data_IF_899540023044
#
_entry.id   IF_899540023044
#
_cell.length_a   1.000
_cell.length_b   1.000
_cell.length_c   1.000
_cell.angle_alpha   90.00
_cell.angle_beta   90.00
_cell.angle_gamma   90.00
#
_symmetry.space_group_name_H-M   'P 1'
#
loop_
_entity.id
_entity.type
_entity.pdbx_description
1 polymer ?
#
# COMPACT_ATOMS: atom_id res chain seq x y z
N UNK A 1 -6.58 -12.80 18.28
CA UNK A 1 -8.41 -12.54 18.29
C UNK A 1 -8.65 -10.99 17.65
N UNK A 2 -7.65 -10.15 18.38
CA UNK A 2 -8.37 -8.93 18.05
C UNK A 2 -7.92 -8.03 16.41
N UNK A 3 -6.59 -8.62 16.22
CA UNK A 3 -6.24 -8.48 14.72
C UNK A 3 -7.21 -9.20 13.83
N UNK A 4 -7.71 -10.31 13.93
CA UNK A 4 -8.97 -11.08 12.97
C UNK A 4 -10.00 -9.85 12.84
N UNK A 5 -10.95 -9.30 13.65
CA UNK A 5 -11.76 -8.09 13.69
C UNK A 5 -11.46 -7.45 12.94
N UNK A 6 -10.04 -6.45 13.02
CA UNK A 6 -10.23 -5.39 12.34
C UNK A 6 -9.90 -5.49 10.34
N UNK A 7 -9.82 -6.49 10.12
CA UNK A 7 -9.01 -7.25 8.73
C UNK A 7 -10.47 -7.47 8.15
N UNK A 8 -11.51 -8.21 8.75
CA UNK A 8 -12.34 -7.81 8.08
C UNK A 8 -13.42 -7.05 8.12
N UNK A 9 -13.10 -5.43 8.83
CA UNK A 9 -13.95 -4.24 8.58
C UNK A 9 -13.44 -3.60 7.28
N UNK A 10 -12.29 -3.98 6.78
CA UNK A 10 -11.77 -3.06 5.87
C UNK A 10 -11.97 -3.60 4.36
N UNK A 11 -12.25 -5.07 4.45
CA UNK A 11 -12.77 -5.54 3.40
C UNK A 11 -14.22 -4.94 2.66
N UNK A 12 -15.22 -4.61 4.27
CA UNK A 12 -16.53 -4.38 4.22
C UNK A 12 -16.48 -2.76 3.56
N UNK A 13 -15.64 -2.27 3.82
CA UNK A 13 -15.62 -0.63 3.39
C UNK A 13 -15.34 -0.55 1.88
N UNK A 14 -14.90 -1.15 1.61
CA UNK A 14 -14.92 -1.11 -0.10
C UNK A 14 -16.21 -1.14 -0.77
N UNK A 15 -16.85 -2.12 -0.45
CA UNK A 15 -18.33 -2.19 -0.97
C UNK A 15 -19.21 -1.24 -0.97
N UNK A 16 -19.08 -0.01 0.07
CA UNK A 16 -20.01 1.34 -0.12
C UNK A 16 -19.67 2.28 -0.62
N UNK A 17 -18.27 2.46 -0.52
CA UNK A 17 -17.93 3.97 -1.43
C UNK A 17 -18.53 3.84 -2.52
N UNK A 18 -18.44 2.85 -3.46
CA UNK A 18 -18.88 2.96 -5.11
C UNK A 18 -20.38 2.91 -4.70
N UNK A 19 -21.40 3.62 -3.92
CA UNK A 19 -22.82 3.51 -4.12
C UNK A 19 -23.31 5.15 -3.77
N UNK A 20 -22.13 5.96 -3.53
CA UNK A 20 -22.80 7.62 -2.76
C UNK A 20 -22.59 8.69 -3.66
N UNK A 21 -22.31 8.54 -5.43
CA UNK A 21 -22.18 9.38 -6.32
C UNK A 21 -23.10 9.71 -7.16
N UNK A 22 -24.31 8.57 -7.12
CA UNK A 22 -25.50 9.45 -7.86
C UNK A 22 -26.71 9.56 -7.69
N UNK A 23 -26.69 10.76 -6.62
CA UNK A 23 -27.26 11.55 -6.48
C UNK A 23 -27.32 12.88 -6.29
N UNK A 24 -27.00 14.20 -7.06
CA UNK A 24 -27.37 15.43 -7.01
C UNK A 24 -27.38 15.84 -8.54
N UNK A 25 -28.21 16.09 -8.76
CA UNK A 25 -28.20 17.18 -10.29
C UNK A 25 -30.00 16.76 -10.49
N UNK A 26 -30.34 17.87 -9.76
CA UNK A 26 -31.48 18.76 -11.08
C UNK A 26 -32.28 19.58 -10.07
N UNK A 27 -32.23 21.19 -9.76
CA UNK A 27 -33.19 21.96 -8.98
C UNK A 27 -34.43 22.28 -10.14
N UNK A 28 -35.29 22.77 -9.21
CA UNK A 28 -36.27 23.25 -10.14
C UNK A 28 -37.31 23.62 -8.58
N UNK A 29 -37.98 25.34 -8.68
CA UNK A 29 -38.42 25.65 -7.81
C UNK A 29 -40.43 25.21 -8.64
N UNK A 30 -40.85 25.53 -7.14
CA UNK A 30 -42.01 26.46 -6.92
C UNK A 30 -43.31 26.17 -6.19
N UNK A 31 -43.41 27.02 -5.10
CA UNK A 31 -44.48 27.72 -4.62
C UNK A 31 -46.00 26.46 -4.19
N UNK A 32 -46.02 26.29 -2.76
CA UNK A 32 -47.15 27.03 -1.64
C UNK A 32 -48.39 26.47 -2.26
N UNK A 33 -48.91 25.82 -0.97
CA UNK A 33 -50.65 25.49 -0.73
C UNK A 33 -50.67 24.81 0.38
N UNK A 34 -51.61 25.50 1.53
CA UNK A 34 -52.00 25.06 2.76
C UNK A 34 -52.91 24.25 2.97
N UNK A 35 -52.86 23.42 4.26
CA UNK A 35 -54.00 23.05 4.80
C UNK A 35 -54.15 21.81 4.63
N UNK A 36 -54.21 21.44 6.24
CA UNK A 36 -55.56 20.73 6.85
C UNK A 36 -55.78 19.17 6.85
N UNK A 37 -55.59 18.54 8.29
CA UNK A 37 -56.77 17.57 8.91
C UNK A 37 -57.37 16.26 7.98
N UNK A 38 -57.70 15.27 8.84
CA UNK A 38 -57.81 14.97 10.01
C UNK A 38 -57.95 13.29 9.91
N UNK A 39 -57.60 12.58 11.21
CA UNK A 39 -58.68 11.63 11.44
C UNK A 39 -59.01 10.32 11.20
N UNK A 40 -58.53 9.22 11.99
CA UNK A 40 -59.34 8.04 12.48
C UNK A 40 -59.06 6.82 11.80
N UNK A 41 -58.78 6.00 12.38
CA UNK A 41 -59.24 4.64 13.03
C UNK A 41 -59.78 3.33 12.80
N UNK A 42 -59.56 2.72 13.39
CA UNK A 42 -60.21 1.00 13.76
C UNK A 42 -59.42 0.16 12.27
N UNK A 43 -58.80 -1.34 13.03
CA UNK A 43 -59.15 -1.93 13.77
C UNK A 43 -59.58 -3.68 13.34
N UNK A 44 -58.89 -4.52 13.75
CA UNK A 44 -59.19 -6.00 14.02
C UNK A 44 -58.71 -6.73 13.14
N UNK A 45 -58.17 -8.03 13.55
CA UNK A 45 -58.13 -9.26 14.30
C UNK A 45 -58.43 -10.33 13.35
N UNK A 46 -57.43 -10.92 13.36
CA UNK A 46 -58.21 -12.92 13.18
C UNK A 46 -57.60 -13.51 12.56
N UNK A 47 -56.61 -14.38 13.25
CA UNK A 47 -56.99 -15.62 13.15
C UNK A 47 -56.49 -16.67 12.17
N UNK A 48 -55.45 -17.65 11.92
CA UNK A 48 -55.66 -18.87 12.16
C UNK A 48 -55.42 -19.88 11.19
N UNK A 49 -54.51 -20.64 10.62
CA UNK A 49 -54.02 -22.15 11.28
C UNK A 49 -52.84 -22.53 10.55
N UNK A 50 -51.90 -23.20 11.73
CA UNK A 50 -51.17 -24.41 11.49
C UNK A 50 -50.85 -25.13 10.13
N UNK A 51 -50.13 -25.77 9.84
CA UNK A 51 -49.24 -27.08 9.79
C UNK A 51 -48.33 -27.04 9.66
N UNK A 52 -47.67 -27.96 10.41
CA UNK A 52 -46.37 -28.50 10.78
C UNK A 52 -45.16 -29.51 9.54
N UNK A 53 -44.00 -29.18 9.80
CA UNK A 53 -43.10 -30.49 9.96
C UNK A 53 -41.93 -30.51 9.39
N UNK A 54 -41.01 -30.25 10.82
CA UNK A 54 -39.38 -30.70 10.02
C UNK A 54 -38.38 -30.27 10.33
N UNK A 55 -37.82 -30.27 11.91
CA UNK A 55 -36.66 -30.56 12.78
C UNK A 55 -34.99 -30.45 11.74
N UNK A 56 -34.55 -29.44 12.03
CA UNK A 56 -33.25 -29.59 12.80
C UNK A 56 -32.71 -28.35 13.46
N UNK A 57 -32.16 -28.94 14.47
CA UNK A 57 -31.62 -28.10 15.57
C UNK A 57 -30.05 -28.44 15.22
N UNK A 58 -29.90 -26.77 15.25
CA UNK A 58 -28.44 -25.98 15.95
C UNK A 58 -28.61 -24.67 17.09
N UNK A 59 -28.56 -24.68 18.25
CA UNK A 59 -28.54 -23.93 19.67
C UNK A 59 -27.89 -22.83 18.61
N UNK A 60 -27.63 -21.19 18.96
CA UNK A 60 -27.05 -20.49 19.29
C UNK A 60 -26.15 -20.17 20.16
N UNK A 61 -24.91 -20.56 20.10
CA UNK A 61 -23.97 -19.72 21.25
C UNK A 61 -24.07 -19.02 21.80
N UNK A 62 -24.73 -18.35 22.79
CA UNK A 62 -24.08 -17.41 23.62
C UNK A 62 -22.90 -16.76 24.35
N UNK A 63 -22.49 -15.82 23.37
CA UNK A 63 -21.56 -15.44 23.91
C UNK A 63 -21.33 -14.23 24.31
N UNK A 64 -21.27 -14.04 25.86
CA UNK A 64 -21.40 -13.10 26.64
C UNK A 64 -19.96 -12.39 26.69
N UNK A 65 -20.05 -11.21 25.71
CA UNK A 65 -19.22 -10.34 25.51
C UNK A 65 -18.29 -9.37 27.16
N UNK A 66 -17.53 -9.78 28.22
CA UNK A 66 -16.86 -9.11 29.01
C UNK A 66 -16.22 -7.66 28.24
N UNK A 67 -16.99 -6.62 28.65
CA UNK A 67 -16.76 -5.64 28.13
C UNK A 67 -15.80 -4.75 29.24
N UNK A 68 -14.18 -5.00 28.97
CA UNK A 68 -13.53 -4.66 29.73
C UNK A 68 -12.94 -3.49 29.43
N UNK A 69 -13.40 -2.21 30.00
CA UNK A 69 -13.31 -1.09 29.74
C UNK A 69 -11.44 -1.10 29.92
N UNK A 70 -11.05 -0.64 28.60
CA UNK A 70 -9.73 -0.30 29.14
C UNK A 70 -9.91 1.65 28.93
N UNK A 71 -9.45 2.27 29.50
CA UNK A 71 -9.70 3.90 29.63
C UNK A 71 -8.17 4.26 28.99
N UNK A 72 -7.92 3.98 27.62
CA UNK A 72 -6.99 4.80 26.80
C UNK A 72 -7.91 5.59 25.93
N UNK A 73 -7.67 7.04 26.12
CA UNK A 73 -8.16 8.30 25.83
C UNK A 73 -7.28 8.20 23.75
N UNK A 74 -7.67 6.62 23.74
CA UNK A 74 -6.75 6.81 22.27
C UNK A 74 -7.94 6.58 20.82
N UNK A 75 -9.04 6.64 21.78
CA UNK A 75 -10.25 6.57 21.21
C UNK A 75 -11.30 7.68 20.22
N UNK A 76 -10.48 7.63 18.82
CA UNK A 76 -10.92 8.71 17.84
C UNK A 76 -12.36 8.08 17.24
N UNK A 77 -13.68 9.21 17.69
CA UNK A 77 -14.24 8.63 17.29
C UNK A 77 -14.97 8.11 15.41
N UNK A 78 -14.64 6.60 15.26
CA UNK A 78 -15.14 5.73 14.64
C UNK A 78 -14.20 4.79 14.13
N UNK A 79 -14.84 3.74 14.61
CA UNK A 79 -13.98 2.49 14.39
C UNK A 79 -13.18 1.77 13.20
N UNK A 80 -12.68 2.81 12.13
CA UNK A 80 -12.01 2.66 11.55
C UNK A 80 -10.83 3.50 10.81
N UNK A 81 -10.27 4.30 11.37
CA UNK A 81 -9.02 5.21 11.68
C UNK A 81 -8.14 4.77 11.00
N UNK A 82 -7.49 5.01 9.84
CA UNK A 82 -6.20 4.39 9.56
C UNK A 82 -4.95 5.36 10.12
N UNK A 83 -5.29 6.34 10.58
CA UNK A 83 -4.14 6.81 11.31
C UNK A 83 -4.86 7.72 12.83
N UNK A 84 -4.27 7.39 13.83
CA UNK A 84 -4.95 8.02 15.08
C UNK A 84 -4.34 9.59 15.53
N UNK A 85 -4.83 10.35 16.50
CA UNK A 85 -4.68 11.00 16.61
C UNK A 85 -2.76 10.89 16.81
N UNK A 86 -2.42 10.31 17.57
CA UNK A 86 -0.86 10.23 18.36
C UNK A 86 -0.26 9.69 16.92
N UNK A 87 -0.93 9.22 16.16
CA UNK A 87 0.06 9.47 14.69
C UNK A 87 0.23 10.24 14.08
N UNK A 88 -0.66 11.51 14.27
CA UNK A 88 -0.50 12.60 13.20
C UNK A 88 0.30 13.62 14.43
N UNK A 89 0.48 13.17 15.58
CA UNK A 89 1.29 14.40 15.99
C UNK A 89 3.00 14.65 15.46
N UNK A 90 2.82 15.96 15.45
CA UNK A 90 4.25 15.95 15.05
C UNK A 90 5.31 16.88 16.36
N UNK A 91 4.94 17.01 17.26
CA UNK A 91 5.27 17.51 18.55
C UNK A 91 4.79 16.86 19.63
N UNK A 92 5.19 16.15 20.08
CA UNK A 92 5.40 15.08 21.36
C UNK A 92 5.34 16.02 22.85
N UNK A 93 4.56 15.71 23.68
CA UNK A 93 4.79 15.92 24.79
C UNK A 93 6.38 15.74 25.25
N UNK A 94 6.95 16.66 25.57
CA UNK A 94 8.44 16.27 26.51
C UNK A 94 8.36 16.48 28.21
N UNK A 95 6.85 16.07 28.53
CA UNK A 95 7.34 16.38 30.05
C UNK A 95 7.44 14.96 30.72
N UNK A 96 8.69 14.92 31.32
CA UNK A 96 8.88 13.67 31.93
C UNK A 96 9.66 12.99 31.25
N UNK A 97 9.81 13.72 29.89
CA UNK A 97 10.86 13.06 28.79
C UNK A 97 12.30 12.66 29.26
N UNK A 98 13.04 10.90 29.07
CA UNK A 98 13.79 11.10 29.43
C UNK A 98 15.13 11.70 28.19
N UNK A 99 16.23 12.00 28.86
CA UNK A 99 17.21 12.75 27.59
C UNK A 99 18.29 11.34 27.37
N UNK A 100 18.39 10.43 26.24
CA UNK A 100 19.53 9.13 26.41
C UNK A 100 20.58 9.91 25.57
N UNK A 101 22.04 9.42 25.81
CA UNK A 101 22.92 9.97 24.44
C UNK A 101 23.67 8.95 24.28
N UNK A 102 23.26 8.46 23.21
CA UNK A 102 24.34 7.20 22.20
C UNK A 102 25.83 7.34 22.58
N UNK A 103 26.19 6.61 22.76
CA UNK A 103 27.89 6.48 22.85
C UNK A 103 28.17 5.14 21.98
N UNK A 104 29.40 5.20 21.41
CA UNK A 104 30.09 3.78 21.24
C UNK A 104 30.12 2.59 21.58
N UNK A 105 30.05 1.85 20.82
CA UNK A 105 30.07 0.50 21.52
C UNK A 105 28.55 -0.39 22.56
N UNK A 106 27.71 1.07 22.59
CA UNK A 106 26.72 0.53 23.71
C UNK A 106 25.38 -0.38 23.58
N UNK A 107 24.54 -0.88 23.64
CA UNK A 107 23.34 -0.64 23.11
C UNK A 107 22.49 0.10 24.53
N UNK A 108 21.82 0.71 24.20
CA UNK A 108 20.96 1.77 25.34
C UNK A 108 19.58 1.44 24.98
N UNK A 109 19.32 0.72 25.79
CA UNK A 109 18.28 -0.06 26.36
C UNK A 109 16.80 0.30 26.83
N UNK A 110 15.81 0.43 26.38
CA UNK A 110 14.83 1.20 26.73
C UNK A 110 13.67 -0.08 27.38
N UNK A 111 13.16 -0.25 28.09
CA UNK A 111 12.29 -1.22 29.03
C UNK A 111 10.86 -1.03 29.45
N UNK A 112 10.86 0.28 29.46
CA UNK A 112 9.88 0.43 30.18
C UNK A 112 8.95 1.92 29.24
N UNK A 113 7.69 1.68 29.44
CA UNK A 113 6.93 3.06 28.57
C UNK A 113 7.44 4.48 29.06
N UNK A 114 7.48 5.08 28.03
CA UNK A 114 8.01 6.86 28.14
C UNK A 114 8.10 7.26 27.27
N UNK A 115 8.21 8.44 27.02
CA UNK A 115 9.05 9.54 25.84
C UNK A 115 10.48 9.48 26.33
N UNK A 116 11.43 9.40 25.39
CA UNK A 116 13.15 9.19 25.63
C UNK A 116 13.15 10.13 24.18
N UNK A 117 14.27 11.08 24.47
CA UNK A 117 14.43 12.26 24.06
C UNK A 117 16.19 11.60 23.53
N UNK A 118 17.05 11.08 21.94
CA UNK A 118 17.55 10.81 22.27
C UNK A 118 18.74 11.61 21.20
N UNK A 119 19.77 11.64 21.81
CA UNK A 119 20.58 12.45 21.37
C UNK A 119 22.16 12.20 21.17
N UNK A 120 23.09 12.76 20.00
CA UNK A 120 24.74 12.82 20.49
C UNK A 120 24.78 11.60 18.83
N UNK A 121 26.55 11.20 18.98
CA UNK A 121 26.86 11.26 17.69
C UNK A 121 27.61 9.48 18.20
N UNK A 122 27.36 8.16 17.87
CA UNK A 122 28.00 7.20 17.97
C UNK A 122 28.36 6.16 16.77
N UNK A 123 29.57 5.18 17.13
CA UNK A 123 29.71 4.24 16.50
C UNK A 123 29.17 2.87 16.83
N UNK A 124 28.64 2.00 16.08
CA UNK A 124 28.53 0.81 16.61
C UNK A 124 27.30 0.81 17.87
N UNK A 125 26.60 1.56 18.17
CA UNK A 125 25.42 1.90 19.05
C UNK A 125 23.84 1.10 18.44
N UNK A 126 23.09 0.64 19.28
CA UNK A 126 22.06 0.29 19.10
C UNK A 126 20.89 0.53 20.17
N UNK A 127 19.68 1.62 20.09
CA UNK A 127 19.01 1.86 20.48
C UNK A 127 18.34 1.02 20.67
N UNK A 128 17.73 -0.24 21.45
CA UNK A 128 17.08 -1.34 21.12
C UNK A 128 16.31 -0.92 22.62
N UNK A 129 14.69 -1.40 22.03
CA UNK A 129 13.11 -1.26 22.46
C UNK A 129 13.09 -2.38 22.94
N UNK A 130 13.03 -2.87 24.38
CA UNK A 130 12.32 -4.01 24.63
C UNK A 130 11.73 -3.77 25.91
N UNK A 131 10.47 -4.00 25.83
CA UNK A 131 9.84 -3.12 26.89
C UNK A 131 8.03 -4.56 27.06
N UNK A 132 7.58 -3.88 27.90
CA UNK A 132 6.37 -4.79 27.91
C UNK A 132 5.02 -4.47 27.11
N UNK A 133 4.57 -5.77 25.99
CA UNK A 133 3.62 -5.76 25.09
C UNK A 133 2.57 -4.90 24.77
N UNK A 134 2.23 -4.13 25.89
CA UNK A 134 0.98 -2.87 26.43
C UNK A 134 1.81 -1.48 26.42
N UNK A 135 3.47 -1.73 26.57
CA UNK A 135 3.89 -0.18 26.55
C UNK A 135 4.26 0.23 25.12
N UNK A 136 3.67 1.70 25.19
CA UNK A 136 3.81 2.76 24.08
C UNK A 136 5.34 3.49 24.34
N UNK A 137 6.20 3.19 23.48
CA UNK A 137 7.54 4.02 23.35
C UNK A 137 7.33 5.57 22.08
N UNK A 138 8.29 6.60 22.76
CA UNK A 138 8.00 7.32 22.34
C UNK A 138 9.71 7.64 21.92
N UNK A 139 10.28 7.67 20.84
CA UNK A 139 11.69 7.93 20.73
C UNK A 139 11.59 9.22 19.99
N UNK A 140 12.00 10.00 20.45
CA UNK A 140 12.70 11.70 20.12
C UNK A 140 13.77 12.16 19.33
N UNK A 141 14.20 11.81 18.33
CA UNK A 141 15.95 11.55 17.48
C UNK A 141 15.72 13.46 17.08
N UNK A 142 16.93 13.47 18.03
CA UNK A 142 17.32 14.87 17.77
C UNK A 142 18.66 14.84 17.90
N UNK A 143 19.11 15.36 16.73
CA UNK A 143 20.30 15.30 16.07
C UNK A 143 21.30 14.59 16.01
N UNK A 144 20.87 13.21 15.90
CA UNK A 144 21.51 11.29 16.34
C UNK A 144 22.32 11.48 14.94
N UNK A 145 23.25 10.76 15.17
CA UNK A 145 24.40 10.37 13.95
C UNK A 145 24.66 8.61 14.84
N UNK A 146 24.19 7.98 14.37
CA UNK A 146 24.86 6.54 14.62
C UNK A 146 25.30 5.70 12.86
N UNK A 147 26.48 5.15 13.49
CA UNK A 147 27.30 4.64 12.20
C UNK A 147 27.87 2.98 12.81
N UNK A 148 26.77 2.12 12.19
CA UNK A 148 27.17 0.72 12.74
C UNK A 148 27.85 0.44 11.46
N UNK A 149 28.20 -0.71 12.04
CA UNK A 149 29.15 -2.08 10.55
C UNK A 149 28.07 -3.37 10.81
N UNK A 150 27.29 -3.88 11.35
CA UNK A 150 26.59 -5.10 11.29
C UNK A 150 25.22 -5.38 12.02
N UNK A 151 25.00 -4.22 12.41
CA UNK A 151 23.84 -4.44 13.44
C UNK A 151 22.63 -2.99 13.04
N UNK A 152 21.47 -3.38 13.37
CA UNK A 152 20.61 -2.22 13.48
C UNK A 152 20.92 -1.30 14.67
N UNK A 153 20.72 0.16 13.76
CA UNK A 153 21.20 1.65 14.34
C UNK A 153 19.68 1.39 15.52
N UNK A 154 18.36 1.21 15.17
CA UNK A 154 17.25 0.85 16.32
C UNK A 154 16.92 -0.21 16.07
N UNK A 155 16.29 -1.28 17.18
CA UNK A 155 15.73 -2.36 16.80
C UNK A 155 14.86 -2.48 18.09
N UNK A 156 13.66 -2.59 17.44
CA UNK A 156 12.49 -2.83 18.46
C UNK A 156 12.06 -4.24 18.60
N UNK A 157 12.08 -4.78 19.60
CA UNK A 157 11.97 -6.37 20.04
C UNK A 157 10.74 -6.25 20.67
N UNK A 158 10.08 -5.49 21.29
CA UNK A 158 8.84 -5.57 22.03
C UNK A 158 8.26 -4.37 22.60
N UNK A 159 7.16 -4.02 21.96
CA UNK A 159 6.20 -3.35 22.65
C UNK A 159 5.23 -3.74 22.18
N UNK A 160 3.77 -2.52 22.62
CA UNK A 160 2.66 -2.06 21.62
C UNK A 160 2.62 -1.52 20.25
N UNK A 161 3.13 -0.29 20.62
CA UNK A 161 3.58 0.26 19.41
C UNK A 161 5.02 1.27 19.55
N UNK A 162 6.01 1.74 18.65
CA UNK A 162 7.15 2.56 18.72
C UNK A 162 6.75 3.46 17.54
N UNK A 163 6.97 4.72 18.67
CA UNK A 163 6.70 6.31 17.90
C UNK A 163 8.51 6.70 17.45
N UNK A 164 8.34 7.15 16.72
CA UNK A 164 10.00 7.51 15.88
C UNK A 164 9.40 8.98 15.22
N UNK A 165 9.90 9.88 16.57
CA UNK A 165 9.88 11.26 16.34
C UNK A 165 11.44 12.45 15.83
N UNK A 166 11.00 12.72 14.46
CA UNK A 166 12.26 13.35 14.04
C UNK A 166 12.36 14.78 14.42
N UNK A 167 13.39 15.42 14.62
CA UNK A 167 13.65 16.80 15.30
C UNK A 167 15.31 16.44 14.82
N UNK A 168 15.01 18.03 14.32
CA UNK A 168 16.23 18.44 13.46
C UNK A 168 16.91 17.44 12.50
N UNK A 169 18.47 17.43 12.85
CA UNK A 169 18.81 16.31 11.30
C UNK A 169 19.92 15.25 12.16
N UNK A 170 18.67 14.05 11.52
CA UNK A 170 19.23 12.57 12.06
C UNK A 170 20.50 11.71 10.91
N UNK A 171 21.27 10.93 11.47
CA UNK A 171 21.86 10.22 10.35
C UNK A 171 22.14 8.91 10.84
N UNK A 172 21.13 8.06 10.37
CA UNK A 172 21.86 6.57 10.58
C UNK A 172 22.30 5.06 9.64
N UNK A 173 23.05 4.54 9.60
CA UNK A 173 23.89 3.95 8.95
C UNK A 173 23.96 2.48 9.54
N UNK A 174 24.07 1.67 8.16
CA UNK A 174 24.87 0.38 8.58
C UNK A 174 25.19 0.13 7.16
N UNK A 175 26.43 -0.42 7.05
CA UNK A 175 27.60 -0.48 5.61
C UNK A 175 28.32 -1.86 5.79
N UNK A 176 27.92 -2.32 6.90
CA UNK A 176 28.63 -3.87 6.25
C UNK A 176 27.86 -5.08 6.43
N UNK A 177 27.84 -5.61 6.56
CA UNK A 177 27.11 -7.39 6.46
C UNK A 177 26.45 -7.61 7.75
N UNK A 178 24.96 -7.57 7.62
CA UNK A 178 23.78 -7.82 8.77
C UNK A 178 24.53 -8.85 9.40
N UNK A 179 24.35 -9.23 10.96
CA UNK A 179 24.12 -10.03 11.22
C UNK A 179 22.71 -10.56 12.78
N UNK A 180 22.37 -11.86 12.09
CA UNK A 180 20.93 -12.03 13.09
C UNK A 180 21.34 -11.65 14.71
N UNK A 181 20.67 -11.61 15.37
CA UNK A 181 20.26 -11.44 16.76
C UNK A 181 20.30 -12.77 17.83
N UNK A 182 20.25 -14.11 16.56
CA UNK A 182 20.20 -15.45 16.95
C UNK A 182 18.95 -16.17 16.71
N UNK A 183 17.85 -15.15 16.35
CA UNK A 183 16.61 -15.79 16.22
C UNK A 183 16.01 -15.32 14.73
N UNK A 184 16.65 -13.74 14.58
CA UNK A 184 15.78 -13.23 13.71
C UNK A 184 16.88 -12.63 13.11
N UNK A 185 16.51 -12.48 11.24
CA UNK A 185 17.26 -11.75 10.39
C UNK A 185 17.22 -10.40 10.84
N UNK A 186 18.13 -8.96 11.08
CA UNK A 186 18.06 -8.28 11.53
C UNK A 186 18.65 -7.15 10.61
N UNK A 187 17.88 -7.26 9.36
CA UNK A 187 18.84 -6.88 7.88
C UNK A 187 18.35 -5.54 7.94
N UNK A 188 17.90 -4.86 8.77
CA UNK A 188 17.64 -3.16 8.54
C UNK A 188 18.37 -1.93 9.70
N UNK A 189 18.88 -1.05 8.46
CA UNK A 189 19.17 -0.15 9.99
C UNK A 189 17.88 0.88 10.68
N UNK A 190 17.09 0.69 10.68
CA UNK A 190 16.16 0.33 11.65
C UNK A 190 14.85 -0.75 11.52
N UNK A 191 15.12 -1.26 12.38
CA UNK A 191 14.10 -2.64 12.60
C UNK A 191 13.40 -3.05 13.56
N UNK A 192 12.24 -3.40 13.59
CA UNK A 192 11.20 -3.37 14.01
C UNK A 192 10.18 -4.80 14.28
N UNK A 193 10.09 -5.44 15.51
CA UNK A 193 8.95 -6.50 14.82
C UNK A 193 7.41 -6.15 15.97
N UNK A 194 7.46 -4.99 15.85
CA UNK A 194 6.39 -4.50 16.70
C UNK A 194 5.99 -3.23 15.54
N UNK A 195 4.58 -2.61 15.95
CA UNK A 195 3.80 -1.37 15.07
C UNK A 195 5.28 -0.15 14.85
N UNK A 196 5.41 0.55 14.12
CA UNK A 196 6.08 1.65 14.14
C UNK A 196 5.12 2.74 13.08
N UNK A 197 5.88 4.45 13.91
CA UNK A 197 4.93 5.17 13.36
C UNK A 197 5.89 6.24 13.53
N UNK A 198 6.60 6.64 12.24
CA UNK A 198 7.23 8.07 12.07
C UNK A 198 6.44 9.21 12.09
N UNK A 199 6.91 10.33 12.62
CA UNK A 199 6.26 11.63 12.36
C UNK A 199 7.31 12.80 13.06
N UNK A 200 6.86 13.89 13.36
CA UNK A 200 8.06 15.28 13.34
C UNK A 200 8.08 15.49 12.22
N UNK A 201 8.90 16.54 12.36
CA UNK A 201 9.73 17.88 10.97
C UNK A 201 11.13 17.55 10.76
N UNK A 202 11.75 16.83 11.53
CA UNK A 202 13.21 16.68 11.00
C UNK A 202 12.91 16.17 9.64
N UNK A 203 14.61 15.73 9.74
CA UNK A 203 15.29 14.80 8.75
C UNK A 203 15.85 13.57 9.10
N UNK A 204 15.56 12.50 8.33
CA UNK A 204 15.98 10.97 8.67
C UNK A 204 16.79 10.75 7.46
N UNK A 205 18.00 10.62 7.46
CA UNK A 205 19.07 10.20 6.37
C UNK A 205 19.37 8.76 6.99
N UNK A 206 19.06 8.06 5.87
CA UNK A 206 19.90 6.11 5.90
C UNK A 206 20.36 6.05 5.23
N UNK A 207 21.33 5.01 5.31
CA UNK A 207 22.55 4.10 4.31
C UNK A 207 22.46 2.88 4.79
N UNK A 208 22.02 1.80 3.66
CA UNK A 208 22.37 0.70 4.39
C UNK A 208 22.48 -0.22 2.99
N UNK A 209 23.67 -1.17 3.57
CA UNK A 209 24.09 -2.47 3.05
C UNK A 209 22.98 -3.22 2.47
N UNK A 210 21.62 -3.72 3.31
CA UNK A 210 20.42 -4.10 2.98
C UNK A 210 19.31 -3.40 3.32
N UNK A 211 18.43 -3.39 4.04
CA UNK A 211 17.14 -2.95 4.09
C UNK A 211 16.89 -1.56 4.76
N UNK A 212 16.79 -0.67 4.20
CA UNK A 212 16.59 1.17 5.18
C UNK A 212 16.10 0.67 6.56
N UNK A 213 14.38 0.86 5.96
CA UNK A 213 13.66 0.64 7.28
C UNK A 213 12.61 -0.96 7.14
N UNK A 214 12.94 -2.29 8.34
CA UNK A 214 12.20 -3.18 8.29
C UNK A 214 11.10 -3.38 9.31
N UNK A 215 10.02 -3.78 9.16
CA UNK A 215 8.97 -3.76 9.76
C UNK A 215 8.41 -5.44 9.91
N UNK A 216 7.72 -5.91 10.78
CA UNK A 216 7.21 -6.79 10.75
C UNK A 216 5.82 -6.99 10.94
N UNK A 217 5.20 -5.81 11.53
CA UNK A 217 3.71 -5.35 11.90
C UNK A 217 3.59 -4.04 11.02
N UNK A 218 2.71 -3.04 11.38
CA UNK A 218 2.13 -2.41 10.45
C UNK A 218 3.20 -0.98 10.67
N UNK A 219 3.43 -0.09 9.67
CA UNK A 219 4.14 1.33 9.60
C UNK A 219 3.56 1.97 8.94
N UNK A 220 3.89 2.99 9.74
CA UNK A 220 3.27 4.24 9.64
C UNK A 220 4.12 5.90 9.26
N UNK A 221 4.07 6.59 8.58
CA UNK A 221 4.42 7.82 8.40
C UNK A 221 3.43 8.64 8.04
N UNK A 222 3.76 9.93 9.17
CA UNK A 222 3.07 11.10 9.25
C UNK A 222 3.58 12.28 9.17
N UNK A 223 4.66 12.48 8.88
CA UNK A 223 5.20 13.58 8.97
C UNK A 223 6.72 13.51 8.43
N UNK A 224 7.99 14.26 8.77
CA UNK A 224 9.14 14.22 8.26
C UNK A 224 9.98 14.59 6.99
N UNK A 225 11.01 14.51 6.93
CA UNK A 225 11.97 13.86 5.66
C UNK A 225 12.65 12.87 5.97
N UNK A 226 12.77 12.18 4.72
CA UNK A 226 13.86 10.76 4.76
C UNK A 226 14.77 10.90 3.13
N UNK A 227 15.57 10.49 3.63
CA UNK A 227 16.66 10.25 2.58
C UNK A 227 16.98 8.88 2.95
N UNK A 228 16.86 8.13 1.99
CA UNK A 228 17.16 6.43 1.85
C UNK A 228 17.93 6.08 0.96
N UNK A 229 18.86 5.52 1.00
CA UNK A 229 19.89 4.98 -0.11
C UNK A 229 20.12 3.39 0.88
N UNK A 230 19.78 2.53 0.19
CA UNK A 230 19.76 1.23 0.26
C UNK A 230 20.50 -0.05 -0.61
N UNK A 231 20.64 -1.29 -0.38
CA UNK A 231 20.85 -2.02 -1.39
C UNK A 231 20.22 -3.35 -1.62
N UNK A 232 18.91 -3.40 -0.50
CA UNK A 232 17.35 -4.08 -0.22
C UNK A 232 16.64 -2.99 -0.65
N UNK A 233 15.83 -3.53 -0.09
CA UNK A 233 14.02 -2.36 -0.31
C UNK A 233 14.63 -1.11 1.27
N UNK A 234 14.18 0.20 0.33
CA UNK A 234 14.43 1.16 0.86
C UNK A 234 13.03 1.05 2.47
N UNK A 235 12.19 0.62 2.14
CA UNK A 235 10.87 0.31 3.56
C UNK A 235 10.41 -0.70 3.16
N UNK A 236 10.47 -1.83 4.30
CA UNK A 236 9.81 -3.09 3.87
C UNK A 236 8.93 -3.54 5.19
N UNK A 237 7.69 -3.90 4.97
CA UNK A 237 7.16 -4.25 5.97
C UNK A 237 6.17 -5.76 5.56
N UNK A 238 5.74 -6.12 6.76
CA UNK A 238 5.18 -7.37 6.75
C UNK A 238 3.62 -7.00 6.58
N UNK A 239 2.94 -6.37 7.17
CA UNK A 239 1.56 -6.40 7.76
C UNK A 239 1.22 -5.03 6.42
N UNK A 240 1.74 -3.84 7.25
CA UNK A 240 1.44 -2.77 5.60
C UNK A 240 2.16 -1.26 6.20
N UNK A 241 2.13 -0.47 4.98
CA UNK A 241 3.10 0.38 4.78
C UNK A 241 1.83 1.45 4.56
N UNK A 242 1.69 2.69 5.67
CA UNK A 242 0.63 3.67 5.66
C UNK A 242 1.51 5.01 5.33
N UNK A 243 1.14 5.78 4.41
CA UNK A 243 1.41 7.27 4.41
C UNK A 243 0.66 8.46 4.59
N UNK A 244 0.49 8.97 5.56
CA UNK A 244 -0.27 10.72 5.51
C UNK A 244 -0.19 11.43 4.98
N UNK A 245 1.53 11.52 5.27
CA UNK A 245 2.17 12.89 4.61
C UNK A 245 3.84 12.70 4.92
N UNK A 246 5.10 13.65 4.35
CA UNK A 246 6.43 13.42 4.85
C UNK A 246 7.22 13.91 2.95
N UNK A 247 8.12 13.88 3.00
CA UNK A 247 8.92 14.02 2.12
C UNK A 247 9.49 12.86 1.92
N UNK A 248 10.01 12.35 0.99
CA UNK A 248 10.57 11.06 0.42
C UNK A 248 11.38 11.25 -0.38
N UNK A 249 13.19 10.83 -0.68
CA UNK A 249 14.03 10.76 -1.21
C UNK A 249 14.69 9.84 -1.40
N UNK A 250 14.46 8.41 -2.34
CA UNK A 250 14.47 7.14 -2.05
C UNK A 250 15.39 6.55 -3.15
N UNK A 251 16.64 6.17 -2.82
CA UNK A 251 17.66 5.24 -4.08
C UNK A 251 17.56 3.84 -3.56
N UNK A 252 17.17 3.09 -4.71
CA UNK A 252 17.62 1.25 -3.62
C UNK A 252 18.29 0.73 -5.11
N UNK A 253 18.78 -0.37 -4.55
CA UNK A 253 18.85 -1.66 -5.50
C UNK A 253 17.87 -2.49 -5.86
N UNK A 254 16.96 -2.28 -4.97
CA UNK A 254 15.68 -3.31 -4.82
C UNK A 254 14.31 -2.57 -4.74
N UNK A 255 13.37 -2.69 -4.16
CA UNK A 255 11.64 -2.01 -3.76
C UNK A 255 12.35 -0.36 -2.89
N UNK A 256 11.02 0.09 -3.68
CA UNK A 256 11.36 1.45 -3.05
C UNK A 256 10.41 1.54 -2.14
N UNK A 257 9.48 0.84 -1.69
CA UNK A 257 8.78 0.58 -0.83
C UNK A 257 7.74 -0.48 -1.22
N UNK A 258 8.21 -1.49 0.05
CA UNK A 258 7.55 -2.87 -0.59
C UNK A 258 6.64 -3.49 0.78
N UNK A 259 5.63 -4.21 0.41
CA UNK A 259 4.51 -4.73 1.63
C UNK A 259 3.97 -6.33 1.40
N UNK A 260 4.82 -6.80 2.47
CA UNK A 260 4.68 -8.30 1.64
C UNK A 260 4.26 -9.23 3.09
N UNK A 261 2.98 -10.66 2.90
CA UNK A 261 2.78 -11.30 4.09
C UNK A 261 2.40 -12.52 3.30
N UNK A 262 3.44 -13.78 3.63
CA UNK A 262 3.20 -14.87 2.46
C UNK A 262 2.32 -15.65 3.49
N UNK A 263 2.08 -15.08 4.95
CA UNK A 263 1.02 -16.33 5.74
C UNK A 263 -0.18 -15.59 5.85
N UNK A 264 -0.40 -14.49 5.69
CA UNK A 264 -1.79 -13.80 5.83
C UNK A 264 -1.71 -12.93 4.51
N UNK A 265 -2.85 -13.53 4.13
CA UNK A 265 -3.37 -12.75 2.20
C UNK A 265 -3.96 -11.42 2.76
N UNK A 266 -4.53 -10.84 3.96
CA UNK A 266 -5.35 -10.16 4.41
C UNK A 266 -4.83 -8.80 4.52
N UNK A 267 -3.68 -8.85 4.36
CA UNK A 267 -2.12 -7.79 4.84
C UNK A 267 -1.45 -7.88 3.46
N UNK A 268 0.13 -7.38 3.49
CA UNK A 268 0.86 -7.04 2.78
C UNK A 268 0.03 -6.00 1.58
N UNK A 269 -0.10 -4.15 2.15
CA UNK A 269 -0.71 -3.63 1.79
C UNK A 269 0.02 -2.09 1.90
N UNK A 270 -0.37 -0.96 0.98
CA UNK A 270 0.12 -0.24 1.08
C UNK A 270 -0.99 1.13 0.28
N UNK A 271 -1.04 2.00 1.34
CA UNK A 271 -1.69 3.03 1.28
C UNK A 271 -1.10 4.68 1.65
N UNK A 272 -1.57 5.58 0.35
CA UNK A 272 -0.38 7.32 -0.16
C UNK A 272 -1.73 7.77 0.55
N UNK A 273 -1.97 8.30 1.42
CA UNK A 273 -2.74 9.34 1.35
C UNK A 273 -2.19 10.72 1.14
N UNK A 274 -1.07 10.64 1.08
CA UNK A 274 -0.51 12.23 0.95
C UNK A 274 0.89 12.25 0.63
N UNK A 275 1.47 13.42 0.99
CA UNK A 275 3.33 13.51 1.27
C UNK A 275 3.93 13.97 -0.63
N UNK A 276 5.05 13.53 -0.27
CA UNK A 276 5.67 13.98 -1.33
C UNK A 276 6.85 12.78 -1.48
N UNK A 277 7.12 12.27 -2.59
CA UNK A 277 7.78 10.89 -2.97
C UNK A 277 8.79 11.41 -4.37
N UNK A 278 10.23 11.04 -4.50
CA UNK A 278 10.67 10.45 -5.33
C UNK A 278 11.66 9.52 -5.10
N UNK A 279 11.51 8.50 -5.54
CA UNK A 279 11.85 7.01 -6.08
C UNK A 279 12.64 6.61 -6.92
N UNK A 280 13.51 6.49 -6.48
CA UNK A 280 14.81 5.42 -7.79
C UNK A 280 14.78 4.18 -6.98
N UNK A 281 14.12 3.04 -7.64
CA UNK A 281 14.58 1.72 -7.41
C UNK A 281 15.06 1.30 -8.84
N UNK A 282 15.71 -0.05 -8.43
CA UNK A 282 15.83 -1.43 -9.45
C UNK A 282 14.59 -2.36 -9.88
N UNK A 283 14.18 -2.71 -8.87
CA UNK A 283 12.80 -3.27 -9.01
C UNK A 283 11.84 -2.34 -9.28
N UNK A 284 10.67 -2.56 -7.95
CA UNK A 284 9.38 -1.37 -8.11
C UNK A 284 9.70 -0.38 -6.75
N UNK A 285 8.98 0.53 -7.38
CA UNK A 285 8.93 1.85 -6.79
C UNK A 285 7.98 1.35 -5.81
N UNK A 286 6.74 1.13 -5.85
CA UNK A 286 5.92 0.64 -4.77
C UNK A 286 5.15 -0.94 -5.08
N UNK A 287 5.41 -2.02 -4.26
CA UNK A 287 4.92 -3.63 -4.63
C UNK A 287 4.42 -3.60 -3.22
N UNK A 288 3.14 -4.22 -3.31
CA UNK A 288 1.95 -4.70 -2.23
C UNK A 288 1.86 -6.26 -2.92
N UNK A 289 2.02 -6.84 -1.54
CA UNK A 289 0.75 -8.32 -1.78
C UNK A 289 -0.43 -8.21 -2.25
N UNK A 290 -1.05 -7.59 -1.40
CA UNK A 290 -2.38 -7.23 -1.35
C UNK A 290 -3.21 -6.33 -2.41
N UNK A 291 -2.90 -5.07 -1.86
CA UNK A 291 -3.13 -3.71 -2.51
C UNK A 291 -2.45 -2.48 -2.47
N UNK A 292 -1.99 -1.57 -3.37
CA UNK A 292 -1.84 -0.33 -3.24
C UNK A 292 -2.81 0.49 -3.36
N UNK A 293 -3.11 1.56 -2.61
CA UNK A 293 -3.75 2.76 -2.83
C UNK A 293 -3.45 4.03 -2.64
N UNK A 294 -3.47 4.11 -3.39
CA UNK A 294 -3.53 5.99 -3.24
C UNK A 294 -4.40 7.21 -3.72
N UNK A 295 -4.51 7.64 -2.42
CA UNK A 295 -5.92 8.92 -2.43
C UNK A 295 -5.34 10.06 -2.60
N UNK A 296 -4.02 10.86 -2.74
CA UNK A 296 -3.28 11.89 -3.07
C UNK A 296 -1.81 11.89 -2.89
N UNK A 297 -0.90 13.01 -3.40
CA UNK A 297 1.07 13.15 -2.47
C UNK A 297 0.73 13.63 -4.14
N UNK A 298 2.01 14.00 -4.65
CA UNK A 298 3.25 13.60 -5.30
C UNK A 298 4.42 12.89 -5.70
N UNK A 299 4.10 12.46 -6.48
CA UNK A 299 4.98 11.25 -6.53
C UNK A 299 5.62 11.17 -7.90
N UNK A 300 7.08 10.91 -8.04
CA UNK A 300 7.82 10.82 -8.73
C UNK A 300 8.55 9.59 -8.81
N UNK A 301 8.12 8.28 -9.37
CA UNK A 301 8.41 7.21 -9.50
C UNK A 301 9.03 6.67 -10.77
N UNK A 302 10.53 5.97 -10.65
CA UNK A 302 11.51 5.27 -11.08
C UNK A 302 11.79 4.32 -10.94
N UNK A 303 11.95 2.78 -11.49
CA UNK A 303 11.81 1.68 -11.23
C UNK A 303 11.64 0.70 -12.56
N UNK A 304 11.56 -0.66 -12.23
CA UNK A 304 11.08 -1.88 -13.37
C UNK A 304 9.52 -1.61 -13.13
N UNK A 305 8.95 -1.75 -11.92
CA UNK A 305 7.39 -1.60 -12.32
C UNK A 305 7.60 -0.30 -11.28
N UNK A 306 6.05 0.63 -11.82
CA UNK A 306 6.35 1.75 -11.16
C UNK A 306 5.53 1.19 -9.55
N UNK A 307 4.06 0.84 -9.76
CA UNK A 307 3.17 0.30 -9.19
C UNK A 307 3.20 -1.16 -9.00
N UNK A 308 3.04 -2.03 -8.12
CA UNK A 308 3.05 -3.26 -8.43
C UNK A 308 2.13 -3.98 -7.32
N UNK A 309 0.54 -4.81 -7.59
CA UNK A 309 -0.01 -5.50 -6.58
C UNK A 309 -1.09 -6.10 -6.82
N UNK A 310 -1.77 -6.45 -6.23
CA UNK A 310 -2.99 -7.40 -6.42
C UNK A 310 -4.06 -6.90 -6.92
N UNK A 311 -4.08 -5.89 -6.34
CA UNK A 311 -5.70 -5.06 -6.54
C UNK A 311 -4.81 -3.26 -6.43
N UNK A 312 -5.10 -2.50 -7.19
CA UNK A 312 -4.30 -1.51 -7.36
C UNK A 312 -5.22 0.10 -7.52
N UNK A 313 -5.88 0.98 -6.91
CA UNK A 313 -6.59 1.61 -6.30
C UNK A 313 -5.91 3.51 -6.64
N UNK A 314 -6.45 4.15 -7.37
CA UNK A 314 -5.57 5.73 -8.03
C UNK A 314 -7.32 6.58 -7.47
N UNK A 315 -7.26 7.05 -6.43
CA UNK A 315 -8.03 8.11 -6.23
C UNK A 315 -7.63 9.45 -6.82
N UNK A 316 -6.49 10.16 -6.30
CA UNK A 316 -6.05 11.18 -6.69
C UNK A 316 -4.37 10.89 -6.72
N UNK A 317 -3.97 12.01 -6.69
CA UNK A 317 -3.03 12.57 -6.24
C UNK A 317 -1.69 13.45 -8.05
N UNK A 318 -1.00 13.93 -7.85
CA UNK A 318 0.07 14.01 -9.26
C UNK A 318 1.46 12.99 -9.02
N UNK A 319 1.34 11.91 -10.53
CA UNK A 319 2.12 10.24 -10.37
C UNK A 319 2.97 10.91 -11.58
N UNK A 320 3.97 11.24 -11.90
CA UNK A 320 5.04 10.84 -12.64
C UNK A 320 6.14 9.78 -12.84
N UNK A 321 5.39 8.97 -13.30
CA UNK A 321 5.94 7.33 -13.20
C UNK A 321 6.64 7.31 -14.40
N UNK A 322 8.19 6.39 -14.52
CA UNK A 322 8.76 5.51 -15.44
C UNK A 322 9.16 4.08 -14.75
N UNK A 323 8.45 3.09 -15.85
CA UNK A 323 8.58 2.09 -15.62
C UNK A 323 9.82 1.01 -17.28
N UNK A 324 10.51 0.52 -16.38
CA UNK A 324 11.49 0.18 -17.73
C UNK A 324 10.96 -1.30 -17.89
N UNK A 325 10.14 -2.04 -17.39
CA UNK A 325 9.51 -2.66 -17.86
C UNK A 325 7.92 -2.87 -17.65
N UNK A 326 7.05 -2.37 -16.88
CA UNK A 326 5.65 -1.78 -16.50
C UNK A 326 5.48 -0.87 -15.75
N UNK A 327 4.16 0.54 -16.66
CA UNK A 327 4.13 1.22 -15.14
C UNK A 327 3.60 1.29 -14.23
N UNK A 328 2.05 0.38 -14.43
CA UNK A 328 1.44 -0.14 -13.20
C UNK A 328 0.74 -1.54 -13.75
N UNK A 329 1.27 -2.12 -12.75
CA UNK A 329 0.86 -3.97 -12.99
C UNK A 329 0.22 -4.53 -11.55
N UNK A 330 -0.94 -4.81 -11.92
CA UNK A 330 -1.81 -5.93 -11.11
C UNK A 330 -2.03 -6.98 -11.61
N UNK A 331 -1.12 -7.79 -10.60
CA UNK A 331 -0.61 -9.41 -10.93
C UNK A 331 -0.95 -10.30 -9.97
N UNK A 332 -1.38 -11.22 -9.91
CA UNK A 332 -2.13 -12.33 -9.00
C UNK A 332 -1.05 -12.44 -7.57
N UNK A 333 -0.85 -11.60 -7.10
CA UNK A 333 0.32 -12.01 -5.72
C UNK A 333 -0.82 -12.55 -4.10
N UNK A 334 -1.82 -12.26 -4.10
CA UNK A 334 -2.94 -12.46 -3.13
C UNK A 334 -3.88 -13.17 -3.75
N UNK A 335 -4.36 -14.01 -2.49
CA UNK A 335 -6.06 -14.94 -2.77
C UNK A 335 -6.78 -13.66 -2.32
N UNK A 336 -6.80 -12.41 -1.63
CA UNK A 336 -7.72 -11.37 -1.25
C UNK A 336 -8.70 -10.73 -2.25
N UNK A 337 -7.98 -10.86 -3.28
CA UNK A 337 -8.60 -10.38 -4.70
C UNK A 337 -8.99 -11.59 -5.50
N UNK A 338 -9.67 -12.18 -6.09
CA UNK A 338 -10.24 -12.88 -7.00
C UNK A 338 -9.94 -12.69 -8.67
N UNK A 339 -9.70 -11.30 -8.85
CA UNK A 339 -9.23 -10.87 -10.19
C UNK A 339 -8.02 -9.67 -9.66
N UNK A 340 -7.05 -9.69 -10.50
CA UNK A 340 -5.69 -8.31 -10.13
C UNK A 340 -7.07 -7.76 -10.79
N UNK A 341 -6.90 -6.52 -10.52
CA UNK A 341 -7.77 -5.33 -10.91
C UNK A 341 -6.80 -4.15 -10.73
N UNK A 342 -6.71 -2.85 -12.00
CA UNK A 342 -6.39 -1.43 -11.38
C UNK A 342 -7.36 -0.83 -11.81
N UNK A 343 -7.72 0.05 -10.43
CA UNK A 343 -9.16 1.46 -10.61
C UNK A 343 -8.59 2.98 -10.44
N UNK A 344 -9.13 3.53 -11.61
CA UNK A 344 -8.75 4.67 -11.85
C UNK A 344 -9.01 6.01 -11.73
N UNK A 345 -9.76 6.37 -10.19
CA UNK A 345 -10.69 7.15 -10.21
C UNK A 345 -10.89 8.65 -10.20
N UNK A 346 -9.62 8.84 -9.85
CA UNK A 346 -9.06 10.43 -10.25
C UNK A 346 -6.77 10.68 -10.08
N UNK A 347 -6.56 11.60 -10.06
CA UNK A 347 -4.91 12.19 -10.53
C UNK A 347 -4.77 12.43 -11.74
N UNK A 348 -3.39 13.13 -11.84
CA UNK A 348 -3.36 13.58 -13.14
C UNK A 348 -1.74 12.40 -13.33
N UNK A 349 -2.04 11.50 -13.73
CA UNK A 349 -0.79 10.09 -14.45
C UNK A 349 -0.45 10.50 -15.47
N UNK A 350 1.08 10.92 -15.40
CA UNK A 350 1.70 10.47 -16.52
C UNK A 350 2.96 9.20 -16.84
N UNK A 351 2.76 8.54 -17.29
CA UNK A 351 3.39 7.23 -17.38
C UNK A 351 4.00 6.98 -18.71
N UNK A 352 5.46 6.81 -18.13
CA UNK A 352 6.14 6.51 -19.70
C UNK A 352 6.66 5.11 -19.48
N UNK A 353 7.18 4.37 -20.27
CA UNK A 353 7.06 3.02 -20.18
C UNK A 353 8.43 3.14 -21.25
N UNK A 354 9.67 1.59 -20.85
CA UNK A 354 10.81 1.33 -21.21
C UNK A 354 10.53 1.12 -23.08
N UNK A 355 11.27 0.60 -23.77
CA UNK A 355 11.43 -0.61 -25.47
C UNK A 355 11.55 -1.82 -24.92
N UNK A 356 10.40 -2.38 -25.39
CA UNK A 356 10.49 -3.84 -25.33
C UNK A 356 8.94 -4.33 -25.22
N UNK A 357 9.13 -5.17 -24.53
CA UNK A 357 7.55 -6.18 -23.82
C UNK A 357 6.79 -5.51 -22.67
N UNK A 358 6.41 -4.41 -22.78
CA UNK A 358 6.19 -3.27 -21.77
C UNK A 358 4.94 -2.54 -21.97
N UNK A 359 4.26 -2.57 -20.90
CA UNK A 359 2.76 -1.91 -20.60
C UNK A 359 3.23 -0.96 -19.90
N UNK A 360 2.04 0.44 -20.06
CA UNK A 360 2.04 1.71 -19.34
C UNK A 360 0.99 1.50 -17.70
N UNK A 361 0.09 0.48 -18.16
CA UNK A 361 -0.60 -0.09 -17.42
C UNK A 361 -1.09 -1.77 -17.70
N UNK A 362 -0.74 -2.98 -16.99
CA UNK A 362 -1.16 -4.41 -17.22
C UNK A 362 -1.86 -4.55 -16.01
N UNK A 363 -2.93 -5.73 -16.44
CA UNK A 363 -3.57 -6.19 -15.74
C UNK A 363 -4.15 -7.46 -15.63
N UNK A 364 -3.70 -8.63 -15.14
CA UNK A 364 -3.87 -9.64 -15.05
C UNK A 364 -5.55 -9.81 -15.16
N UNK A 365 -6.01 -9.00 -15.05
CA UNK A 365 -7.44 -9.24 -14.59
C UNK A 365 -8.39 -7.50 -15.43
N UNK A 366 -8.49 -6.88 -14.18
CA UNK A 366 -9.60 -5.62 -15.06
C UNK A 366 -9.28 -4.41 -15.11
N UNK A 367 -9.16 -3.86 -15.78
CA UNK A 367 -8.93 -2.38 -15.68
C UNK A 367 -10.14 -1.15 -16.15
N UNK A 368 -10.60 -0.70 -14.64
CA UNK A 368 -11.27 0.68 -14.55
C UNK A 368 -10.94 1.93 -14.46
N UNK A 369 -11.42 2.69 -15.58
CA UNK A 369 -11.04 4.02 -15.20
C UNK A 369 -12.52 4.75 -15.00
N UNK A 370 -13.02 5.29 -13.86
CA UNK A 370 -13.88 6.31 -13.52
C UNK A 370 -13.55 7.88 -13.74
N UNK A 371 -12.45 7.97 -13.59
CA UNK A 371 -11.97 10.12 -13.69
C UNK A 371 -10.34 10.29 -13.92
N UNK A 372 -10.12 11.43 -13.78
CA UNK A 372 -8.65 11.30 -13.97
C UNK A 372 -8.20 11.98 -15.27
N UNK A 373 -6.76 12.19 -15.28
CA UNK A 373 -5.88 12.01 -16.36
C UNK A 373 -4.71 11.66 -16.75
N UNK A 374 -4.78 10.52 -17.68
CA UNK A 374 -4.06 9.70 -17.89
C UNK A 374 -2.99 9.84 -18.91
N UNK A 375 -1.82 10.36 -19.31
CA UNK A 375 -1.33 10.49 -20.37
C UNK A 375 0.46 9.64 -20.24
N UNK A 376 -0.02 8.90 -21.35
CA UNK A 376 0.53 7.38 -21.33
C UNK A 376 1.70 7.45 -22.53
N UNK A 377 3.38 7.82 -22.63
CA UNK A 377 4.19 7.50 -23.65
C UNK A 377 4.60 6.09 -23.36
N UNK A 378 4.18 5.09 -24.53
CA UNK A 378 4.64 3.66 -24.82
C UNK A 378 4.97 3.44 -25.96
N UNK A 379 5.79 2.38 -26.21
CA UNK A 379 6.28 1.99 -27.95
C UNK A 379 5.62 0.84 -28.09
N UNK A 380 5.11 -0.10 -27.06
CA UNK A 380 4.14 -1.05 -27.92
C UNK A 380 3.23 -0.97 -27.42
N UNK A 381 3.07 -1.33 -26.33
CA UNK A 381 1.37 -1.64 -25.86
C UNK A 381 1.39 -0.15 -24.44
N UNK A 382 0.14 0.45 -24.34
CA UNK A 382 -0.64 1.38 -23.43
C UNK A 382 -1.16 0.56 -22.35
N UNK A 383 -2.25 -0.29 -22.60
CA UNK A 383 -3.23 -1.03 -21.95
C UNK A 383 -2.76 -2.51 -22.44
N UNK A 384 -2.35 -3.56 -21.21
CA UNK A 384 -2.43 -4.49 -21.41
C UNK A 384 -3.87 -4.94 -20.58
N UNK A 385 -4.61 -6.32 -20.15
CA UNK A 385 -5.76 -6.89 -19.55
C UNK A 385 -6.53 -8.07 -20.05
N UNK A 386 -6.76 -9.06 -19.45
CA UNK A 386 -6.99 -10.06 -19.25
C UNK A 386 -8.33 -10.83 -19.24
N UNK A 387 -8.92 -9.39 -18.48
CA UNK A 387 -10.59 -9.52 -18.27
C UNK A 387 -10.84 -8.25 -19.02
N UNK A 388 -11.43 -7.37 -18.39
CA UNK A 388 -13.00 -6.29 -18.66
C UNK A 388 -12.15 -4.73 -18.24
N UNK A 389 -11.82 -3.94 -19.86
CA UNK A 389 -11.59 -2.70 -19.39
C UNK A 389 -12.72 -1.95 -19.55
N UNK A 390 -13.28 -0.99 -18.90
CA UNK A 390 -14.11 -0.33 -18.58
C UNK A 390 -13.65 1.30 -18.42
N UNK A 391 -14.32 2.19 -19.40
CA UNK A 391 -13.81 3.21 -19.33
C UNK A 391 -14.97 4.18 -19.15
N UNK A 392 -15.59 4.62 -17.67
CA UNK A 392 -16.04 5.61 -17.30
C UNK A 392 -16.58 6.98 -17.40
N UNK A 393 -14.73 7.47 -17.75
CA UNK A 393 -14.82 8.74 -17.43
C UNK A 393 -13.28 8.73 -17.20
N UNK A 394 -13.03 10.34 -17.27
CA UNK A 394 -11.71 11.02 -17.40
C UNK A 394 -11.24 11.16 -18.78
N UNK A 395 -9.87 11.16 -18.88
CA UNK A 395 -9.03 12.39 -20.04
C UNK A 395 -7.83 10.66 -20.02
N UNK A 396 -7.91 10.16 -21.28
CA UNK A 396 -6.91 9.02 -21.51
C UNK A 396 -6.23 9.74 -22.82
N UNK A 397 -4.78 9.85 -23.09
CA UNK A 397 -3.86 10.65 -23.88
C UNK A 397 -2.90 9.22 -24.41
N UNK A 398 -2.41 9.29 -25.42
CA UNK A 398 -1.71 8.03 -25.93
C UNK A 398 -0.79 8.73 -26.90
N UNK A 399 0.25 8.50 -26.45
CA UNK A 399 1.41 9.39 -27.61
C UNK A 399 0.84 10.62 -27.70
N UNK A 400 0.46 11.42 -26.83
CA UNK A 400 -0.47 12.63 -27.74
C UNK A 400 -1.57 12.91 -28.01
N UNK A 401 -2.46 11.86 -28.23
CA UNK A 401 -3.06 11.59 -28.95
C UNK A 401 -4.66 11.21 -28.47
N UNK A 402 -5.75 11.94 -28.02
CA UNK A 402 -6.59 11.92 -27.02
C UNK A 402 -7.77 10.21 -27.52
N UNK A 403 -7.99 9.53 -26.66
CA UNK A 403 -8.53 8.40 -27.33
C UNK A 403 -10.05 8.28 -26.28
N UNK A 404 -11.00 7.86 -26.71
CA UNK A 404 -12.29 7.92 -26.16
C UNK A 404 -12.80 6.43 -25.57
N UNK A 405 -11.53 5.35 -25.62
CA UNK A 405 -11.94 4.20 -24.76
C UNK A 405 -10.51 3.37 -24.60
N UNK A 406 -10.46 2.79 -23.62
CA UNK A 406 -9.46 1.80 -23.22
C UNK A 406 -8.76 1.00 -24.51
N UNK A 407 -7.79 0.93 -25.06
CA UNK A 407 -7.42 0.05 -26.31
C UNK A 407 -7.54 -1.02 -25.75
N UNK A 408 -8.22 -1.91 -27.09
CA UNK A 408 -8.06 -3.41 -26.74
C UNK A 408 -6.29 -3.89 -26.83
N UNK A 409 -5.71 -4.99 -25.46
CA UNK A 409 -4.74 -5.43 -25.56
C UNK A 409 -4.22 -5.96 -27.21
N UNK A 410 -2.70 -5.28 -27.35
CA UNK A 410 -2.43 -6.44 -28.31
C UNK A 410 -2.02 -7.66 -28.16
N UNK A 411 -1.74 -8.50 -27.00
CA UNK A 411 -1.42 -9.67 -26.97
C UNK A 411 -2.56 -10.32 -26.37
N UNK A 412 -4.24 -10.10 -26.50
CA UNK A 412 -5.10 -11.07 -26.36
C UNK A 412 -4.92 -12.76 -26.61
N UNK A 413 -5.46 -13.61 -26.13
CA UNK A 413 -5.03 -14.67 -25.91
C UNK A 413 -5.55 -15.61 -27.77
N UNK A 414 -4.50 -15.85 -28.28
CA UNK A 414 -4.88 -15.71 -29.62
C UNK A 414 -4.42 -15.04 -30.84
N UNK A 415 -3.62 -13.53 -30.50
CA UNK A 415 -3.42 -12.48 -30.99
C UNK A 415 -2.41 -13.01 -32.16
N UNK A 416 -1.75 -13.77 -32.93
CA UNK A 416 -0.50 -14.31 -33.83
C UNK A 416 -0.37 -13.22 -34.52
N UNK A 417 0.34 -13.06 -34.90
CA UNK A 417 1.02 -11.50 -35.95
C UNK A 417 0.36 -11.45 -37.13
N UNK A 418 -0.79 -10.84 -37.67
CA UNK A 418 -1.16 -10.49 -38.73
C UNK A 418 -0.41 -9.30 -39.89
N UNK A 419 0.27 -9.81 -40.62
CA UNK A 419 1.00 -8.95 -41.22
C UNK A 419 -0.08 -8.49 -42.38
N UNK A 420 -0.04 -7.08 -42.79
CA UNK A 420 -1.11 -6.69 -43.68
C UNK A 420 -1.17 -7.46 -44.81
N UNK A 421 -2.32 -7.89 -44.89
CA UNK A 421 -2.69 -9.18 -46.22
C UNK A 421 -2.52 -7.98 -47.52
N UNK A 422 -1.33 -9.09 -48.72
CA UNK A 422 -1.32 -8.39 -50.08
C UNK A 422 -2.97 -9.85 -50.35
N UNK A 423 -3.07 -9.33 -50.35
CA UNK A 423 -4.07 -10.21 -51.75
C UNK A 423 -3.33 -10.28 -52.97
N UNK A 424 -3.09 -11.74 -53.26
CA UNK A 424 -3.64 -12.16 -54.87
C UNK A 424 -3.23 -13.60 -54.74
N UNK A 425 -4.53 -14.00 -55.56
CA UNK A 425 -5.16 -15.20 -55.73
C UNK A 425 -4.02 -16.36 -56.60
N UNK A 426 -4.14 -17.87 -56.59
CA UNK A 426 -4.62 -18.62 -57.64
C UNK A 426 -3.81 -19.97 -56.94
N UNK A 427 -4.84 -20.78 -57.60
CA UNK A 427 -4.59 -22.53 -57.58
C UNK A 427 -3.69 -22.58 -58.17
N UNK A 428 -2.90 -23.85 -57.42
CA UNK A 428 -2.85 -25.42 -57.89
C UNK A 428 -2.66 -26.62 -57.35
N UNK A 429 -3.45 -27.38 -57.30
CA UNK A 429 -3.25 -28.87 -56.56
C UNK A 429 -1.79 -29.27 -57.27
N UNK A 430 -1.66 -30.58 -56.37
CA UNK A 430 -0.49 -31.22 -56.70
C UNK A 430 0.36 -31.88 -56.05
N UNK A 431 0.44 -33.41 -55.35
CA UNK A 431 1.90 -33.26 -55.38
C UNK A 431 2.28 -33.98 -54.25
N UNK A 432 1.91 -35.45 -54.57
CA UNK A 432 2.53 -36.53 -53.31
C UNK A 432 4.37 -36.62 -53.46
N UNK A 433 4.61 -37.29 -52.05
CA UNK A 433 6.02 -38.27 -51.88
C UNK A 433 6.47 -38.34 -50.82
N UNK A 434 6.67 -39.30 -49.91
CA UNK A 434 7.54 -39.74 -48.90
C UNK A 434 8.79 -39.72 -48.70
N UNK A 435 9.09 -40.08 -47.64
CA UNK A 435 10.24 -40.50 -47.33
C UNK A 435 11.81 -40.07 -46.88
N UNK A 436 11.97 -40.24 -45.87
CA UNK A 436 13.71 -40.41 -44.99
C UNK A 436 13.95 -40.28 -43.97
N UNK A 437 14.21 -41.41 -43.32
CA UNK A 437 14.71 -41.60 -42.36
C UNK A 437 16.33 -40.95 -42.47
N UNK A 438 16.97 -40.27 -41.30
CA UNK A 438 18.41 -40.00 -41.10
C UNK A 438 18.51 -39.90 -39.81
N UNK A 439 19.59 -41.13 -39.18
CA UNK A 439 19.76 -40.75 -37.54
C UNK A 439 21.68 -40.77 -38.08
N UNK A 440 22.28 -39.74 -36.54
CA UNK A 440 23.49 -39.73 -36.49
C UNK A 440 24.01 -38.20 -36.35
N UNK A 441 24.79 -37.39 -35.64
CA UNK A 441 25.40 -37.95 -34.54
C UNK A 441 25.34 -36.87 -33.75
#
# INVERSE_FOLDING_TARGET
MKRMAMKQKLTMFFLMTALAVLLTGCGGSATAGTSRESASDSGSKAENQTVDNGTDTSDPVDTKQDSKKNDDDDSGEGENVLFTKRDLEQSPDLTGAKTLTVKDGETLSINAEGTYVITGAAKNCTIKVDADKKAKIQLVLQDVTVTNTDFPAIYVVSADKCFVTLQGSNSLSVTGSFRSDGETNTDAVIYSREDLTFNGTGTLTLTSSENGISGKDDMKFTGGTYVITSDLDAIEANDSVAVYDGTFTIVTKKDGIHSENSDDNTVGWIVIAGGTMNIQAKSDCLQATTYVRIDDGNLKLNGSEGIEGTYIEINGGTIDLYGSDDGINASRKSKSYTTPTVVINGGDLKIEVGRGDTDAIDANGDIIVNGGTIDITSTMSSFDYDGKAEFNGGTIIINGTHVDSIPKSMMGPGGGWGGPGGQDGQNNPGGHGPGGRGSRQ
#
